data_IF_182948144680
#
_entry.id   IF_182948144680
#
_cell.length_a   1.000
_cell.length_b   1.000
_cell.length_c   1.000
_cell.angle_alpha   90.00
_cell.angle_beta   90.00
_cell.angle_gamma   90.00
#
_symmetry.space_group_name_H-M   'P 1'
#
loop_
_entity.id
_entity.type
_entity.pdbx_description
1 polymer ?
#
# COMPACT_ATOMS: atom_id res chain seq x y z
N UNK A 1 -27.53 -12.45 -35.01
CA UNK A 1 -27.11 -13.64 -34.35
C UNK A 1 -26.86 -12.65 -32.77
N UNK A 2 -27.69 -12.77 -31.78
CA UNK A 2 -26.91 -11.84 -30.40
C UNK A 2 -26.14 -13.04 -29.45
N UNK A 3 -25.43 -12.32 -29.01
CA UNK A 3 -24.42 -12.95 -28.36
C UNK A 3 -25.13 -12.57 -26.59
N UNK A 4 -25.41 -13.76 -25.98
CA UNK A 4 -25.97 -13.90 -24.54
C UNK A 4 -24.36 -14.02 -23.68
N UNK A 5 -24.19 -12.51 -23.18
CA UNK A 5 -23.18 -12.57 -22.17
C UNK A 5 -24.16 -13.28 -20.52
N UNK A 6 -23.09 -14.67 -20.43
CA UNK A 6 -23.97 -15.05 -18.85
C UNK A 6 -22.44 -15.30 -18.04
N UNK A 7 -22.63 -14.50 -17.25
CA UNK A 7 -21.66 -14.22 -16.17
C UNK A 7 -21.81 -15.35 -15.09
N UNK A 8 -20.82 -16.13 -15.05
CA UNK A 8 -20.82 -17.58 -13.87
C UNK A 8 -20.11 -16.76 -12.48
N UNK A 9 -20.69 -16.07 -11.78
CA UNK A 9 -19.83 -15.91 -10.29
C UNK A 9 -19.99 -17.17 -9.82
N UNK A 10 -18.61 -17.18 -9.70
CA UNK A 10 -18.03 -18.59 -8.98
C UNK A 10 -18.02 -17.97 -7.25
N UNK A 11 -18.62 -18.85 -6.32
CA UNK A 11 -18.65 -18.38 -5.16
C UNK A 11 -17.34 -19.40 -3.73
N UNK A 12 -16.37 -18.42 -4.04
CA UNK A 12 -14.99 -19.00 -3.04
C UNK A 12 -15.79 -19.19 -1.99
N UNK A 13 -15.79 -20.41 -1.06
CA UNK A 13 -15.47 -20.14 0.62
C UNK A 13 -14.21 -20.04 1.09
N UNK A 14 -14.15 -19.14 1.57
CA UNK A 14 -12.97 -18.67 2.31
C UNK A 14 -12.87 -18.68 4.03
N UNK A 15 -11.91 -19.58 4.44
CA UNK A 15 -11.80 -19.40 5.92
C UNK A 15 -11.42 -18.30 6.69
N UNK A 16 -12.19 -17.86 7.52
CA UNK A 16 -11.64 -16.57 8.20
C UNK A 16 -10.28 -16.60 9.10
N UNK A 17 -9.35 -16.26 9.25
CA UNK A 17 -8.06 -16.05 9.83
C UNK A 17 -8.71 -14.34 10.48
N UNK A 18 -8.50 -14.61 11.90
CA UNK A 18 -8.64 -13.50 13.15
C UNK A 18 -7.47 -12.15 12.68
N UNK A 19 -8.26 -11.93 12.15
CA UNK A 19 -6.96 -10.42 11.44
C UNK A 19 -6.13 -9.95 12.54
N UNK A 20 -4.75 -9.57 12.44
CA UNK A 20 -4.00 -8.87 12.93
C UNK A 20 -3.99 -7.57 13.19
N UNK A 21 -4.60 -6.16 13.18
CA UNK A 21 -5.06 -5.17 12.98
C UNK A 21 -3.84 -4.38 12.52
N UNK A 22 -2.34 -4.98 12.45
CA UNK A 22 -1.32 -3.98 12.13
C UNK A 22 -0.94 -3.27 11.19
N UNK A 23 -1.69 -3.67 10.13
CA UNK A 23 -1.85 -3.22 8.66
C UNK A 23 -2.96 -2.69 8.08
N UNK A 24 -3.70 -2.48 8.80
CA UNK A 24 -5.13 -1.57 8.90
C UNK A 24 -5.29 -0.02 7.25
N UNK A 25 -3.91 0.64 7.73
CA UNK A 25 -3.85 1.62 7.10
C UNK A 25 -3.39 1.40 5.59
N UNK A 26 -2.74 0.52 5.26
CA UNK A 26 -2.60 -0.07 4.26
C UNK A 26 -3.82 -0.57 2.93
N UNK A 27 -5.17 -0.61 4.07
CA UNK A 27 -6.37 -0.74 3.16
C UNK A 27 -6.95 0.60 2.53
N UNK A 28 -6.20 2.09 3.08
CA UNK A 28 -6.91 3.61 2.64
C UNK A 28 -6.59 3.43 1.45
N UNK A 29 -5.57 2.95 0.59
CA UNK A 29 -5.22 2.85 -0.55
C UNK A 29 -4.64 4.00 -1.00
N UNK A 30 -3.55 4.29 -2.10
CA UNK A 30 -2.58 5.10 -2.86
C UNK A 30 -3.36 5.86 -4.07
N UNK A 31 -3.06 7.06 -4.20
CA UNK A 31 -3.48 7.60 -5.12
C UNK A 31 -5.13 8.58 -5.48
N UNK A 32 -5.30 9.38 -5.68
CA UNK A 32 -6.51 10.14 -5.87
C UNK A 32 -7.33 9.31 -7.00
N UNK A 33 -6.85 9.16 -8.45
CA UNK A 33 -7.57 8.52 -9.06
C UNK A 33 -7.94 6.66 -8.73
N UNK A 34 -7.25 6.48 -7.72
CA UNK A 34 -7.41 4.70 -7.44
C UNK A 34 -8.62 5.24 -6.54
N UNK A 35 -8.50 5.84 -5.87
CA UNK A 35 -9.59 6.52 -4.51
C UNK A 35 -11.42 6.67 -5.28
N UNK A 36 -11.39 7.52 -6.32
CA UNK A 36 -12.25 7.84 -6.91
C UNK A 36 -12.45 6.60 -7.69
N UNK A 37 -12.03 5.10 -8.06
CA UNK A 37 -12.51 4.43 -8.70
C UNK A 37 -13.13 3.08 -7.77
N UNK A 38 -12.93 3.54 -6.34
CA UNK A 38 -12.81 2.69 -4.99
C UNK A 38 -12.21 1.25 -5.21
N UNK A 39 -10.72 2.11 -4.98
CA UNK A 39 -9.67 1.25 -5.15
C UNK A 39 -9.45 -0.01 -6.21
N UNK A 40 -10.58 -0.12 -7.11
CA UNK A 40 -10.37 -0.58 -8.42
C UNK A 40 -9.21 -0.51 -9.20
N UNK A 41 -7.89 -1.14 -9.07
CA UNK A 41 -6.45 -0.77 -9.70
C UNK A 41 -5.33 -1.79 -10.27
N UNK A 42 -6.36 -3.25 -9.48
CA UNK A 42 -5.37 -4.28 -10.33
C UNK A 42 -5.05 -4.22 -11.47
N UNK A 43 -5.90 -4.08 -12.76
CA UNK A 43 -5.98 -4.37 -14.03
C UNK A 43 -5.13 -3.27 -14.53
N UNK A 44 -6.01 -2.23 -14.08
CA UNK A 44 -5.73 -0.67 -14.63
C UNK A 44 -4.26 0.16 -14.54
N UNK A 45 -3.63 -0.32 -13.28
CA UNK A 45 -2.65 0.40 -12.81
C UNK A 45 -1.70 0.27 -14.12
N UNK A 46 -0.60 2.00 -14.23
CA UNK A 46 0.40 1.89 -15.10
C UNK A 46 1.24 2.56 -14.43
N UNK A 47 1.32 3.24 -13.64
CA UNK A 47 2.19 4.26 -12.90
C UNK A 47 3.09 4.11 -11.99
N UNK A 48 3.62 5.11 -11.33
CA UNK A 48 4.36 5.05 -9.95
C UNK A 48 3.40 4.13 -9.46
N UNK A 49 2.66 4.62 -8.72
CA UNK A 49 1.40 3.87 -7.45
C UNK A 49 1.18 2.14 -7.79
N UNK A 50 1.91 1.58 -9.12
CA UNK A 50 1.59 0.10 -9.47
C UNK A 50 2.27 -0.79 -8.39
N UNK A 51 3.57 0.04 -7.63
CA UNK A 51 4.02 -0.49 -6.70
C UNK A 51 3.47 -1.28 -5.40
N UNK A 52 2.33 -0.05 -5.14
CA UNK A 52 1.41 -0.77 -3.72
C UNK A 52 -0.24 -1.81 -4.77
N UNK A 53 -0.57 -0.88 -5.92
CA UNK A 53 -1.46 -2.03 -6.14
C UNK A 53 -1.20 -3.19 -7.13
N UNK A 54 -0.58 -3.07 -8.12
CA UNK A 54 0.30 -4.08 -8.73
C UNK A 54 1.42 -4.60 -9.29
N UNK A 55 2.26 -4.55 -9.07
CA UNK A 55 3.88 -4.51 -9.31
C UNK A 55 4.34 -4.50 -11.05
N UNK A 56 3.49 -5.29 -11.36
CA UNK A 56 3.76 -5.56 -12.45
C UNK A 56 2.93 -4.88 -13.83
N UNK A 57 2.49 -3.40 -12.98
CA UNK A 57 1.70 -2.28 -13.72
C UNK A 57 3.02 -1.41 -13.86
N UNK A 58 4.39 -1.33 -13.23
CA UNK A 58 5.42 -0.36 -13.21
C UNK A 58 6.06 -0.80 -15.15
N UNK A 59 5.67 -1.74 -15.48
CA UNK A 59 5.96 -2.14 -16.72
C UNK A 59 5.75 -0.99 -17.95
N UNK A 60 5.08 -0.24 -17.95
CA UNK A 60 3.83 0.14 -18.38
C UNK A 60 4.50 1.75 -17.94
N UNK A 61 5.42 2.25 -17.48
CA UNK A 61 6.10 3.51 -17.40
C UNK A 61 6.78 3.75 -18.59
N UNK A 62 6.66 4.77 -19.62
CA UNK A 62 7.32 5.08 -20.48
C UNK A 62 8.57 6.20 -20.63
N UNK A 63 8.48 6.96 -19.33
CA UNK A 63 9.53 8.22 -19.24
C UNK A 63 11.06 7.17 -18.28
N UNK A 64 12.04 7.84 -18.42
CA UNK A 64 12.96 7.66 -17.32
C UNK A 64 12.78 7.33 -16.14
N UNK A 65 12.11 8.27 -14.98
CA UNK A 65 12.02 7.88 -14.05
C UNK A 65 10.36 8.85 -13.55
N UNK A 66 9.67 8.30 -12.84
CA UNK A 66 8.40 8.45 -11.94
C UNK A 66 8.45 9.17 -10.66
N UNK A 67 7.99 10.25 -10.16
CA UNK A 67 7.75 10.22 -8.82
C UNK A 67 6.08 10.80 -8.65
N UNK A 68 5.74 10.10 -7.37
CA UNK A 68 4.50 10.45 -7.09
C UNK A 68 4.20 10.73 -5.42
N UNK A 69 3.37 12.17 -5.07
CA UNK A 69 3.44 12.02 -3.57
C UNK A 69 2.11 12.43 -3.62
N UNK A 70 1.55 12.08 -2.80
CA UNK A 70 -0.16 12.29 -1.90
C UNK A 70 -0.06 12.38 -0.42
N UNK A 71 -0.58 13.39 -0.15
CA UNK A 71 -0.86 13.54 1.40
C UNK A 71 -2.74 14.04 1.49
N UNK A 72 -3.31 12.98 2.84
CA UNK A 72 -4.60 12.67 3.13
C UNK A 72 -4.94 12.70 4.63
N UNK A 73 -5.77 13.74 4.64
CA UNK A 73 -5.90 13.80 6.24
C UNK A 73 -7.05 13.34 6.48
N UNK A 74 -7.14 12.55 7.47
CA UNK A 74 -7.98 11.15 8.13
C UNK A 74 -9.17 11.27 9.34
N UNK A 75 -10.04 11.24 9.53
CA UNK A 75 -11.00 11.68 10.87
C UNK A 75 -10.56 13.26 11.07
N UNK A 76 -11.09 14.33 10.27
CA UNK A 76 -10.64 15.91 10.66
C UNK A 76 -9.04 15.85 10.81
N UNK A 77 -8.05 15.86 10.43
CA UNK A 77 -6.79 16.01 10.25
C UNK A 77 -6.42 15.28 11.42
N UNK A 78 -6.88 14.43 12.66
CA UNK A 78 -6.37 13.60 13.42
C UNK A 78 -5.58 12.61 13.25
N UNK A 79 -5.62 11.85 11.84
CA UNK A 79 -4.58 10.86 11.18
C UNK A 79 -4.33 11.66 9.71
N UNK A 80 -2.67 11.28 10.10
CA UNK A 80 -1.99 12.25 8.38
C UNK A 80 -2.02 10.80 7.88
N UNK A 81 -1.99 10.63 6.41
CA UNK A 81 -2.06 9.91 5.36
C UNK A 81 -0.95 10.26 4.17
N UNK A 82 0.51 9.88 3.95
CA UNK A 82 1.10 10.85 3.62
C UNK A 82 1.93 8.85 2.60
N UNK A 83 1.75 9.00 1.51
CA UNK A 83 2.57 8.41 0.54
C UNK A 83 3.78 8.83 -0.59
N UNK A 84 4.73 8.90 -0.81
CA UNK A 84 5.74 8.89 -1.50
C UNK A 84 6.50 7.69 -2.43
N UNK A 85 6.37 7.67 -3.74
CA UNK A 85 6.75 6.57 -4.39
C UNK A 85 7.74 7.30 -5.40
N UNK A 86 8.99 6.39 -5.93
CA UNK A 86 9.70 6.44 -7.19
C UNK A 86 9.88 5.30 -8.28
N UNK A 87 9.62 5.30 -9.38
CA UNK A 87 10.05 4.43 -9.94
C UNK A 87 10.94 4.51 -11.23
N UNK A 88 11.45 3.56 -11.72
CA UNK A 88 12.80 3.84 -12.40
C UNK A 88 12.94 2.54 -13.77
N UNK A 89 12.34 2.62 -14.93
CA UNK A 89 12.74 1.77 -16.40
C UNK A 89 13.95 1.38 -16.23
N UNK A 90 14.81 0.92 -15.87
CA UNK A 90 15.74 -0.11 -16.53
C UNK A 90 16.41 -0.08 -18.24
N UNK A 91 17.57 0.27 -17.98
CA UNK A 91 17.91 0.59 -19.46
C UNK A 91 17.52 -0.64 -20.56
N UNK A 92 17.40 -1.78 -20.21
CA UNK A 92 16.72 -2.62 -20.97
C UNK A 92 15.64 -2.70 -21.15
N UNK A 93 14.44 -1.53 -21.00
CA UNK A 93 13.25 -1.13 -21.36
C UNK A 93 11.91 -2.18 -21.04
N UNK A 94 12.55 -3.24 -20.36
CA UNK A 94 11.71 -4.29 -20.49
C UNK A 94 11.59 -4.59 -18.73
N UNK A 95 12.32 -4.04 -17.60
CA UNK A 95 12.66 -4.03 -16.21
C UNK A 95 12.21 -2.51 -15.82
N UNK A 96 11.45 -2.66 -14.48
CA UNK A 96 11.54 -1.33 -13.90
C UNK A 96 11.23 -1.72 -12.16
N UNK A 97 12.11 -0.95 -11.72
CA UNK A 97 12.12 -1.09 -10.08
C UNK A 97 11.63 -0.11 -9.31
N UNK A 98 11.04 0.01 -8.47
CA UNK A 98 10.08 0.86 -7.92
C UNK A 98 10.55 1.08 -6.08
N UNK A 99 10.72 2.20 -5.58
CA UNK A 99 10.37 2.01 -4.45
C UNK A 99 9.16 3.09 -3.68
N UNK A 100 8.43 2.76 -2.65
CA UNK A 100 7.24 3.34 -2.28
C UNK A 100 7.53 3.42 -0.31
N UNK A 101 7.03 4.24 0.45
CA UNK A 101 7.14 4.75 1.66
C UNK A 101 5.19 5.41 2.00
N UNK A 102 4.97 4.85 2.88
CA UNK A 102 4.14 4.83 3.64
C UNK A 102 4.06 5.49 4.60
N UNK A 103 3.22 6.26 5.46
CA UNK A 103 3.58 6.84 6.72
C UNK A 103 1.81 7.55 7.11
N UNK A 104 1.55 6.15 8.45
CA UNK A 104 0.38 6.78 8.78
C UNK A 104 0.30 6.86 10.14
N UNK A 105 -0.04 8.29 11.11
CA UNK A 105 0.18 8.61 12.02
C UNK A 105 -0.48 9.85 12.24
N UNK A 106 -1.09 9.57 13.75
CA UNK A 106 -1.92 10.62 14.93
C UNK A 106 -0.44 11.20 15.52
N UNK A 107 -0.53 12.64 15.39
CA UNK A 107 0.37 13.80 15.60
C UNK A 107 -0.14 14.23 16.92
N UNK A 108 0.74 14.55 18.09
CA UNK A 108 0.08 15.52 19.07
C UNK A 108 -0.77 15.04 19.99
N UNK A 109 -0.89 13.82 20.14
CA UNK A 109 -1.63 13.45 21.48
C UNK A 109 -1.53 14.08 22.35
N UNK A 110 -2.52 14.61 23.44
CA UNK A 110 -1.73 14.52 24.67
C UNK A 110 -1.69 13.40 25.62
N UNK A 111 -0.85 13.22 26.58
CA UNK A 111 -0.56 12.24 27.48
C UNK A 111 -1.54 13.16 28.67
N UNK A 112 -2.60 12.46 29.36
CA UNK A 112 -3.59 13.18 29.96
C UNK A 112 -2.80 12.20 31.31
N UNK A 113 -2.38 10.79 31.00
CA UNK A 113 -2.10 9.53 32.31
C UNK A 113 -1.07 10.73 33.95
N UNK A 114 -0.59 11.39 32.91
CA UNK A 114 0.33 12.61 34.34
C UNK A 114 -0.57 13.14 34.86
N UNK A 115 -1.74 13.80 34.91
CA UNK A 115 -2.73 15.16 34.47
C UNK A 115 -2.81 15.53 35.89
N UNK A 116 -2.87 14.39 36.90
CA UNK A 116 -3.09 14.11 38.03
C UNK A 116 -2.22 13.78 39.28
N UNK A 117 -1.56 14.59 39.89
CA UNK A 117 -0.31 14.23 41.08
C UNK A 117 -0.68 13.62 42.23
N UNK A 118 0.04 13.18 42.99
CA UNK A 118 0.17 12.10 43.91
C UNK A 118 -1.20 12.22 44.95
N UNK A 119 -0.98 13.94 44.85
CA UNK A 119 -2.11 14.98 45.88
C UNK A 119 -3.36 15.10 45.20
N UNK A 120 -3.80 14.40 44.48
CA UNK A 120 -5.26 15.00 43.68
C UNK A 120 -4.79 16.55 42.84
N UNK A 121 -4.12 17.34 43.04
CA UNK A 121 -3.94 18.60 42.41
C UNK A 121 -3.76 18.39 40.81
N UNK A 122 -4.10 19.36 40.19
CA UNK A 122 -3.90 19.02 37.66
C UNK A 122 -3.12 20.10 37.92
N UNK A 123 -1.93 19.23 37.36
CA UNK A 123 -0.83 19.66 37.09
C UNK A 123 -0.63 19.91 35.29
N UNK A 124 -1.34 20.56 34.69
CA UNK A 124 -1.32 21.13 33.27
C UNK A 124 0.48 20.61 32.68
N UNK A 125 1.77 20.86 33.19
CA UNK A 125 2.89 21.26 32.40
C UNK A 125 3.06 19.45 32.42
N UNK A 126 2.46 18.90 33.01
CA UNK A 126 2.67 17.44 32.78
C UNK A 126 2.24 16.26 31.50
N UNK A 127 1.51 17.51 30.82
CA UNK A 127 0.65 16.93 29.57
C UNK A 127 1.48 16.98 28.51
N UNK A 128 1.99 15.67 27.94
CA UNK A 128 3.09 15.86 27.10
C UNK A 128 3.06 15.00 25.85
N UNK A 129 2.68 15.75 24.49
CA UNK A 129 2.33 14.56 23.97
C UNK A 129 3.22 13.77 23.04
N UNK A 130 2.58 12.68 22.73
CA UNK A 130 2.90 11.82 22.15
C UNK A 130 2.70 11.83 20.38
N UNK A 131 3.17 11.07 19.42
CA UNK A 131 2.53 10.51 18.08
C UNK A 131 2.77 9.10 18.39
N UNK A 132 1.93 8.55 18.14
CA UNK A 132 1.47 7.05 16.76
C UNK A 132 2.39 7.27 15.50
N UNK A 133 2.91 6.52 15.02
CA UNK A 133 2.98 6.61 14.04
C UNK A 133 3.58 5.08 13.49
N UNK A 134 3.02 4.28 12.16
CA UNK A 134 3.18 3.47 10.97
C UNK A 134 3.93 4.15 9.95
N UNK A 135 4.98 3.43 9.60
CA UNK A 135 5.61 3.53 8.45
C UNK A 135 5.91 1.98 7.11
N UNK A 136 5.26 1.99 6.27
CA UNK A 136 5.51 1.32 5.60
C UNK A 136 6.08 1.28 3.94
N UNK A 137 7.44 0.35 3.60
CA UNK A 137 8.39 0.42 3.06
C UNK A 137 8.02 -0.47 2.05
N UNK A 138 7.79 -0.35 0.68
CA UNK A 138 7.80 -0.85 -0.38
C UNK A 138 8.72 -1.06 -1.59
N UNK A 139 9.54 -1.96 -1.81
CA UNK A 139 10.56 -2.37 -2.91
C UNK A 139 10.04 -3.05 -3.93
N UNK A 140 9.44 -2.78 -5.04
CA UNK A 140 8.82 -3.34 -6.01
C UNK A 140 10.06 -3.65 -7.42
N UNK A 141 9.94 -4.34 -7.93
CA UNK A 141 10.52 -5.13 -9.02
C UNK A 141 9.23 -5.03 -9.97
N UNK A 142 9.38 -4.99 -11.61
CA UNK A 142 8.47 -5.81 -12.26
C UNK A 142 9.47 -5.95 -13.89
N UNK A 143 8.78 -7.49 -14.59
CA UNK A 143 9.44 -7.43 -15.87
C UNK A 143 8.51 -7.57 -16.79
N UNK A 144 8.57 -7.18 -17.95
CA UNK A 144 7.86 -7.70 -18.96
C UNK A 144 8.70 -9.06 -19.53
N UNK A 145 7.57 -9.87 -20.23
CA UNK A 145 8.08 -11.04 -20.42
C UNK A 145 8.04 -11.13 -21.74
N UNK A 146 8.86 -12.68 -22.50
CA UNK A 146 8.85 -12.63 -23.80
C UNK A 146 7.43 -12.30 -25.10
N UNK A 147 6.57 -11.75 -24.46
CA UNK A 147 5.44 -11.31 -25.16
C UNK A 147 5.69 -9.58 -24.43
N UNK A 148 5.51 -8.59 -25.29
CA UNK A 148 5.21 -7.29 -24.74
C UNK A 148 3.65 -7.53 -24.08
N UNK A 149 2.71 -8.68 -24.13
CA UNK A 149 1.17 -8.28 -23.69
C UNK A 149 1.63 -8.69 -22.47
N UNK A 150 2.70 -9.54 -21.67
CA UNK A 150 2.42 -10.41 -20.57
C UNK A 150 4.22 -9.53 -19.55
N UNK A 151 3.15 -8.76 -18.22
CA UNK A 151 4.33 -8.38 -17.77
C UNK A 151 3.57 -9.19 -16.01
N UNK A 152 4.83 -9.71 -15.19
CA UNK A 152 4.58 -9.96 -13.93
C UNK A 152 5.49 -8.64 -13.24
N UNK A 153 5.12 -8.88 -11.61
CA UNK A 153 6.09 -7.91 -10.74
C UNK A 153 6.20 -8.87 -9.39
N UNK A 154 7.13 -7.97 -8.29
CA UNK A 154 6.95 -8.62 -7.09
C UNK A 154 7.04 -7.76 -6.29
N UNK A 155 6.83 -7.74 -5.12
CA UNK A 155 7.20 -6.62 -4.20
C UNK A 155 7.41 -7.30 -2.78
N UNK A 156 8.00 -6.60 -1.96
CA UNK A 156 8.48 -6.62 -0.86
C UNK A 156 8.45 -5.74 -0.09
N UNK A 157 7.31 -5.62 1.00
CA UNK A 157 7.01 -4.69 1.90
C UNK A 157 7.49 -4.86 3.72
N UNK A 158 8.20 -3.57 3.77
CA UNK A 158 8.61 -3.88 5.35
C UNK A 158 7.71 -2.87 5.67
N UNK A 159 7.46 -3.02 7.72
CA UNK A 159 6.55 -2.10 8.11
C UNK A 159 7.60 -1.65 9.59
N UNK A 160 7.36 -0.41 9.73
CA UNK A 160 8.10 -0.51 11.41
C UNK A 160 6.97 0.62 12.15
N UNK A 161 6.47 -0.43 12.40
CA UNK A 161 5.08 0.48 14.14
C UNK A 161 6.44 1.37 14.80
N UNK A 162 5.80 2.67 15.52
CA UNK A 162 6.50 2.95 16.09
C UNK A 162 5.51 3.57 17.05
N UNK A 163 4.78 2.61 18.14
CA UNK A 163 4.02 3.38 19.18
C UNK A 163 4.73 3.32 20.18
N UNK A 164 4.02 3.96 21.71
CA UNK A 164 4.88 4.26 23.24
C UNK A 164 5.82 3.09 23.33
N UNK A 165 5.35 1.31 23.21
CA UNK A 165 4.98 0.50 24.16
C UNK A 165 5.84 -0.34 23.16
N UNK A 166 6.00 -0.91 21.67
CA UNK A 166 6.71 -1.48 21.04
C UNK A 166 7.34 -1.44 19.66
N UNK A 167 8.16 -1.71 19.13
CA UNK A 167 8.68 -1.65 18.08
C UNK A 167 8.52 -2.99 17.26
N UNK A 168 7.63 -3.45 16.27
CA UNK A 168 7.65 -4.74 15.60
C UNK A 168 7.91 -4.33 13.48
N UNK A 169 9.09 -5.20 13.39
CA UNK A 169 8.98 -5.03 12.34
C UNK A 169 8.82 -6.45 11.45
N UNK A 170 7.89 -6.21 10.62
CA UNK A 170 7.95 -7.45 9.88
C UNK A 170 7.58 -6.98 8.16
N UNK A 171 8.24 -8.38 7.40
CA UNK A 171 8.26 -8.69 5.87
C UNK A 171 7.27 -9.47 5.09
N UNK A 172 6.61 -8.50 4.13
CA UNK A 172 5.13 -9.43 3.40
C UNK A 172 6.06 -9.29 1.86
N UNK A 173 5.75 -10.19 1.20
CA UNK A 173 6.17 -10.63 -0.31
C UNK A 173 4.66 -10.51 -0.91
N UNK A 174 4.79 -9.67 -2.52
CA UNK A 174 3.56 -9.81 -3.03
C UNK A 174 4.26 -10.12 -4.27
N UNK A 175 3.31 -10.49 -5.78
CA UNK A 175 3.29 -11.14 -6.78
C UNK A 175 2.16 -10.26 -7.17
N UNK A 176 2.55 -9.87 -8.69
CA UNK A 176 1.46 -9.15 -9.65
C UNK A 176 1.41 -10.07 -11.30
N UNK A 177 0.39 -9.47 -11.72
CA UNK A 177 0.63 -10.39 -13.26
C UNK A 177 -0.38 -9.12 -13.79
N UNK A 178 0.17 -8.71 -14.99
CA UNK A 178 -0.99 -8.02 -16.38
C UNK A 178 -0.73 -8.83 -17.58
N UNK A 179 -1.92 -8.78 -18.04
CA UNK A 179 -2.07 -9.61 -19.08
C UNK A 179 -2.93 -8.52 -20.31
N UNK A 180 -2.53 -7.94 -21.10
CA UNK A 180 -2.83 -7.33 -22.83
C UNK A 180 -3.74 -8.00 -23.42
N UNK A 181 -4.60 -8.20 -23.16
CA UNK A 181 -5.37 -9.23 -24.37
C UNK A 181 -5.53 -8.63 -25.85
N UNK A 182 -5.95 -7.47 -25.43
CA UNK A 182 -6.33 -6.34 -26.78
C UNK A 182 -5.33 -4.80 -25.89
N UNK A 183 -5.89 -4.17 -27.11
CA UNK A 183 -5.43 -2.60 -26.59
C UNK A 183 -6.18 -1.57 -25.03
N UNK A 184 -7.75 -2.34 -25.20
CA UNK A 184 -8.43 -1.24 -24.27
C UNK A 184 -9.14 -2.70 -23.30
N UNK A 185 -8.41 -4.26 -23.61
CA UNK A 185 -8.71 -5.09 -22.74
C UNK A 185 -7.47 -5.53 -21.51
N UNK A 186 -7.28 -5.09 -20.71
CA UNK A 186 -6.31 -5.89 -19.47
C UNK A 186 -6.75 -6.93 -18.76
N UNK A 187 -6.19 -8.20 -18.32
CA UNK A 187 -6.42 -8.97 -17.25
C UNK A 187 -5.40 -8.40 -16.34
N UNK A 188 -5.76 -8.89 -14.53
CA UNK A 188 -4.62 -8.22 -13.71
C UNK A 188 -5.02 -9.09 -12.77
N UNK A 189 -4.56 -9.61 -12.04
CA UNK A 189 -3.87 -11.14 -11.27
C UNK A 189 -2.71 -10.16 -9.94
N UNK A 190 -3.25 -10.33 -8.83
CA UNK A 190 -2.76 -9.49 -7.43
C UNK A 190 -2.59 -10.86 -6.43
N UNK A 191 -1.51 -11.19 -5.86
CA UNK A 191 -1.31 -12.25 -4.61
C UNK A 191 -0.77 -10.67 -3.84
N UNK A 192 -1.33 -10.42 -2.96
CA UNK A 192 -1.05 -9.27 -1.92
C UNK A 192 -0.71 -10.27 -0.42
N UNK A 193 0.49 -9.57 0.05
CA UNK A 193 1.15 -10.31 1.78
C UNK A 193 0.65 -11.62 1.85
N UNK A 194 1.55 -12.43 0.74
CA UNK A 194 1.55 -14.29 0.98
C UNK A 194 2.48 -14.79 2.15
N UNK A 195 3.44 -13.62 2.98
CA UNK A 195 4.49 -14.56 4.10
C UNK A 195 3.38 -13.48 5.15
N UNK A 196 3.39 -13.55 6.32
CA UNK A 196 3.06 -13.00 7.75
C UNK A 196 4.33 -13.23 8.51
N UNK A 197 5.38 -12.66 9.01
CA UNK A 197 6.74 -12.58 9.93
C UNK A 197 6.87 -11.69 10.74
N UNK A 198 6.15 -11.60 11.55
CA UNK A 198 6.36 -10.21 13.00
C UNK A 198 7.08 -11.06 13.71
N UNK A 199 8.40 -10.24 13.38
CA UNK A 199 9.43 -10.08 14.99
C UNK A 199 8.90 -9.67 15.64
N UNK A 200 8.83 -9.49 17.03
CA UNK A 200 9.00 -9.10 18.06
C UNK A 200 10.34 -9.05 18.80
#
# INVERSE_FOLDING_TARGET
MKYLLTIAMLGFLTTTFAQKYSNEFLNIGVGAAAQSMGNAQVASVSDVTAGFWNPAGLTNIKTDMQVSFMHAEWFASIGNYDYLAIAKPVSDGKRTLGLSVIRFGIDNIPNTLSLYESDGTINYDNIKPFSAVDYAFLFSYAQKLKSDKLSIGGNAKSFIELSVRLRLLGVWFGFGLQYRVTNNFTIGLLGKDITTRSML
#
